data_IF_398113949403
#
_entry.id   IF_398113949403
#
_cell.length_a   1.000
_cell.length_b   1.000
_cell.length_c   1.000
_cell.angle_alpha   90.00
_cell.angle_beta   90.00
_cell.angle_gamma   90.00
#
_symmetry.space_group_name_H-M   'P 1'
#
loop_
_entity.id
_entity.type
_entity.pdbx_description
1 polymer ?
#
# COMPACT_ATOMS: atom_id res chain seq x y z
N UNK A 1 -16.51 -10.67 -4.72
CA UNK A 1 -15.52 -10.49 -4.83
C UNK A 1 -15.48 -10.27 -6.87
N UNK A 2 -15.80 -9.14 -7.80
CA UNK A 2 -15.94 -9.65 -9.35
C UNK A 2 -14.55 -9.61 -9.73
N UNK A 3 -14.52 -10.45 -11.02
CA UNK A 3 -13.42 -10.20 -11.80
C UNK A 3 -13.58 -9.33 -13.08
N UNK A 4 -12.93 -7.80 -13.24
CA UNK A 4 -13.78 -7.61 -14.79
C UNK A 4 -12.38 -7.35 -15.11
N UNK A 5 -12.55 -7.15 -16.66
CA UNK A 5 -12.37 -5.90 -17.47
C UNK A 5 -11.97 -4.84 -17.59
N UNK A 6 -11.05 -3.72 -18.29
CA UNK A 6 -10.72 -2.77 -18.27
C UNK A 6 -11.95 -2.33 -19.79
N UNK A 7 -12.44 -3.33 -20.51
CA UNK A 7 -13.24 -3.05 -21.13
C UNK A 7 -15.02 -3.30 -20.91
N UNK A 8 -15.27 -3.69 -20.05
CA UNK A 8 -15.98 -4.10 -18.94
C UNK A 8 -16.65 -2.88 -18.40
N UNK A 9 -15.58 -2.13 -17.74
CA UNK A 9 -15.65 -0.98 -17.07
C UNK A 9 -16.26 0.22 -17.78
N UNK A 10 -16.09 -0.32 -19.53
CA UNK A 10 -16.21 1.17 -20.19
C UNK A 10 -17.62 0.60 -21.12
N UNK A 11 -18.16 -0.11 -20.85
CA UNK A 11 -19.40 -0.03 -21.30
C UNK A 11 -20.41 0.31 -20.33
N UNK A 12 -20.50 0.50 -18.77
CA UNK A 12 -21.48 0.75 -18.24
C UNK A 12 -21.12 1.92 -17.05
N UNK A 13 -22.11 2.76 -16.67
CA UNK A 13 -21.98 3.48 -15.57
C UNK A 13 -22.55 2.91 -14.38
N UNK A 14 -23.44 1.52 -14.44
CA UNK A 14 -24.29 0.55 -13.19
C UNK A 14 -22.78 -0.30 -13.13
N UNK A 15 -22.16 -0.59 -13.78
CA UNK A 15 -20.88 -1.31 -13.30
C UNK A 15 -20.12 -0.83 -12.29
N UNK A 16 -20.06 0.48 -11.59
CA UNK A 16 -19.83 0.80 -10.48
C UNK A 16 -20.61 0.89 -9.43
N UNK A 17 -21.90 0.65 -9.64
CA UNK A 17 -23.11 0.13 -8.50
C UNK A 17 -23.02 -0.84 -8.19
N UNK A 18 -21.87 -1.40 -7.48
CA UNK A 18 -21.90 -3.01 -6.51
C UNK A 18 -21.23 -2.70 -5.14
N UNK A 19 -22.22 -3.32 -4.39
CA UNK A 19 -21.13 -3.95 -3.30
C UNK A 19 -20.30 -4.63 -2.98
N UNK A 20 -19.53 -4.58 -4.33
CA UNK A 20 -18.83 -5.76 -3.87
C UNK A 20 -17.17 -4.96 -4.56
N UNK A 21 -15.89 -5.52 -4.07
CA UNK A 21 -14.63 -5.34 -4.83
C UNK A 21 -15.38 -5.98 -6.10
N UNK A 22 -14.02 -4.76 -6.89
CA UNK A 22 -13.93 -5.49 -8.25
C UNK A 22 -12.28 -6.03 -8.13
N UNK A 23 -11.83 -6.93 -8.69
CA UNK A 23 -10.59 -6.77 -9.42
C UNK A 23 -10.46 -6.80 -10.29
N UNK A 24 -9.56 -6.18 -10.97
CA UNK A 24 -9.25 -5.59 -12.76
C UNK A 24 -8.14 -6.05 -13.07
N UNK A 25 -8.41 -6.72 -14.38
CA UNK A 25 -7.59 -7.48 -14.86
C UNK A 25 -7.42 -7.20 -16.90
N UNK A 26 -6.25 -7.36 -16.80
CA UNK A 26 -5.43 -7.12 -18.06
C UNK A 26 -6.14 -8.49 -18.74
N UNK A 27 -7.26 -8.19 -19.55
CA UNK A 27 -8.20 -9.37 -20.53
C UNK A 27 -7.20 -10.25 -21.34
N UNK A 28 -5.94 -8.77 -21.92
CA UNK A 28 -5.05 -9.40 -23.25
C UNK A 28 -3.73 -10.21 -22.46
N UNK A 29 -3.31 -9.58 -21.10
CA UNK A 29 -2.03 -9.73 -20.28
C UNK A 29 -2.15 -10.73 -19.43
N UNK A 30 -3.32 -11.35 -19.23
CA UNK A 30 -4.05 -11.96 -17.91
C UNK A 30 -3.44 -11.29 -16.07
N UNK A 31 -2.95 -10.77 -16.49
CA UNK A 31 -2.52 -9.73 -15.69
C UNK A 31 -3.10 -8.80 -14.61
N UNK A 32 -3.02 -8.87 -13.69
CA UNK A 32 -3.63 -8.40 -12.14
C UNK A 32 -3.10 -6.59 -12.53
N UNK A 33 -4.43 -5.76 -12.48
CA UNK A 33 -3.72 -4.49 -12.33
C UNK A 33 -4.08 -3.87 -11.26
N UNK A 34 -5.28 -3.67 -10.66
CA UNK A 34 -5.83 -3.85 -8.62
C UNK A 34 -7.31 -4.17 -8.77
N UNK A 35 -7.37 -3.43 -8.20
CA UNK A 35 -8.90 -3.40 -7.28
C UNK A 35 -9.73 -1.99 -7.64
N UNK A 36 -11.02 -2.00 -7.63
CA UNK A 36 -11.78 -0.83 -7.48
C UNK A 36 -13.00 -1.11 -6.16
N UNK A 37 -12.50 -0.40 -5.08
CA UNK A 37 -13.29 -0.53 -3.88
C UNK A 37 -15.01 0.27 -4.02
N UNK A 38 -15.47 0.07 -3.76
CA UNK A 38 -16.61 0.79 -3.65
C UNK A 38 -16.98 1.37 -2.98
N UNK A 39 -17.86 3.03 -2.89
CA UNK A 39 -18.05 3.73 -1.82
C UNK A 39 -18.49 3.23 -0.65
N UNK A 40 -19.64 1.85 -0.83
CA UNK A 40 -20.46 1.66 0.69
C UNK A 40 -19.16 1.26 1.86
N UNK A 41 -17.83 0.91 1.03
CA UNK A 41 -16.60 0.65 2.01
C UNK A 41 -15.84 2.02 2.52
N UNK A 42 -16.18 2.75 1.54
CA UNK A 42 -14.99 4.15 1.91
C UNK A 42 -14.59 4.14 3.90
N UNK A 43 -15.44 4.13 4.61
CA UNK A 43 -14.77 4.33 6.27
C UNK A 43 -13.88 3.31 6.86
N UNK A 44 -14.22 1.98 6.16
CA UNK A 44 -13.63 0.67 6.42
C UNK A 44 -12.22 0.80 6.05
N UNK A 45 -12.23 0.83 4.24
CA UNK A 45 -10.89 0.76 3.89
C UNK A 45 -10.01 2.00 4.45
N UNK A 46 -10.78 3.45 4.40
CA UNK A 46 -10.09 4.53 5.19
C UNK A 46 -8.99 4.00 6.53
N UNK A 47 -9.83 3.02 7.48
CA UNK A 47 -9.43 2.83 8.64
C UNK A 47 -8.33 1.55 8.22
N UNK A 48 -8.43 0.63 7.70
CA UNK A 48 -7.41 -0.27 7.26
C UNK A 48 -6.21 0.34 6.72
N UNK A 49 -6.16 1.24 5.51
CA UNK A 49 -5.40 2.32 4.96
C UNK A 49 -4.73 2.87 6.36
N UNK A 50 -5.25 3.45 7.20
CA UNK A 50 -4.32 3.67 8.08
C UNK A 50 -3.85 2.76 9.27
N UNK A 51 -4.47 1.86 9.17
CA UNK A 51 -3.32 0.75 10.49
C UNK A 51 -2.23 0.33 9.44
N UNK A 52 -2.55 0.14 8.15
CA UNK A 52 -1.33 -0.10 7.24
C UNK A 52 -0.02 0.77 7.06
N UNK A 53 -0.56 2.52 7.31
CA UNK A 53 0.42 2.95 7.49
C UNK A 53 1.09 2.76 8.69
N UNK A 54 0.74 2.92 9.55
CA UNK A 54 0.98 2.65 11.48
C UNK A 54 1.76 1.86 11.26
N UNK A 55 1.89 0.53 10.87
CA UNK A 55 2.64 -0.83 11.01
C UNK A 55 4.03 -0.32 10.22
N UNK A 56 3.74 0.23 8.96
CA UNK A 56 4.88 0.52 8.04
C UNK A 56 5.62 1.48 8.70
N UNK A 57 5.56 2.77 9.81
CA UNK A 57 5.80 3.80 10.05
C UNK A 57 6.67 2.80 11.49
N UNK A 58 5.77 1.85 11.92
CA UNK A 58 6.47 1.29 13.35
C UNK A 58 7.21 -0.29 12.69
N UNK A 59 7.27 -0.06 11.63
CA UNK A 59 8.24 -1.17 10.87
C UNK A 59 9.72 -0.21 10.56
N UNK A 60 9.32 0.17 10.41
CA UNK A 60 10.67 1.46 9.92
C UNK A 60 11.49 1.77 11.01
N UNK A 61 10.60 2.79 12.23
CA UNK A 61 11.23 2.66 13.34
C UNK A 61 12.17 1.27 14.15
N UNK A 62 11.56 0.42 13.97
CA UNK A 62 12.09 -0.57 14.60
C UNK A 62 13.70 -1.31 13.71
N UNK A 63 13.41 -1.10 12.50
CA UNK A 63 14.66 -0.79 11.91
C UNK A 63 15.72 0.03 11.87
N UNK A 64 15.45 1.30 11.78
CA UNK A 64 15.92 2.48 11.96
C UNK A 64 16.84 2.10 13.90
N UNK A 65 16.08 1.77 14.93
CA UNK A 65 16.55 1.65 16.23
C UNK A 65 17.67 0.70 16.22
N UNK A 66 17.06 -0.60 15.80
CA UNK A 66 18.35 -1.85 15.11
C UNK A 66 19.41 -1.11 14.74
N UNK A 67 19.04 -0.67 13.75
CA UNK A 67 20.87 -0.08 13.25
C UNK A 67 21.87 0.66 13.86
N UNK A 68 20.82 1.98 14.67
CA UNK A 68 21.64 2.42 15.84
C UNK A 68 21.80 1.70 16.84
N UNK A 69 21.49 0.67 17.46
CA UNK A 69 21.64 -0.61 18.55
C UNK A 69 23.29 -1.11 17.60
N UNK A 70 23.04 -1.26 16.54
CA UNK A 70 24.49 -1.83 15.69
C UNK A 70 25.49 -0.94 15.38
N UNK A 71 25.33 -0.06 15.81
CA UNK A 71 26.24 1.27 15.44
C UNK A 71 26.98 1.31 16.93
N UNK A 72 28.16 0.81 16.97
CA UNK A 72 28.53 1.27 18.23
C UNK A 72 29.25 2.40 18.74
N UNK A 73 28.47 3.60 19.44
CA UNK A 73 28.57 4.84 19.96
C UNK A 73 29.81 4.81 20.94
N UNK A 74 30.70 4.43 20.34
CA UNK A 74 31.95 4.61 21.26
C UNK A 74 32.81 6.01 21.45
N UNK A 75 33.37 6.37 22.95
CA UNK A 75 34.03 7.73 22.84
C UNK A 75 35.49 7.64 21.68
N UNK A 76 35.25 6.94 20.76
CA UNK A 76 36.73 7.14 20.25
C UNK A 76 36.47 6.85 18.52
N UNK A 77 35.34 7.87 17.70
CA UNK A 77 35.35 7.47 16.26
C UNK A 77 35.26 9.21 15.91
N UNK A 78 36.16 9.61 15.77
CA UNK A 78 37.06 10.73 15.03
C UNK A 78 37.32 10.38 13.90
N UNK A 79 36.97 10.52 12.45
CA UNK A 79 35.86 11.66 12.02
C UNK A 79 35.86 11.75 10.48
N UNK A 80 35.06 12.16 10.56
CA UNK A 80 35.15 12.45 8.67
C UNK A 80 34.90 14.13 8.17
N UNK A 81 35.97 15.06 7.77
CA UNK A 81 35.98 16.32 8.35
C UNK A 81 35.43 17.08 6.85
N UNK A 82 34.48 18.19 7.65
CA UNK A 82 34.28 18.79 6.73
C UNK A 82 35.26 20.33 7.20
N UNK A 83 36.52 20.41 5.92
CA UNK A 83 37.33 21.15 5.97
C UNK A 83 36.89 22.46 4.38
#
# INVERSE_FOLDING_TARGET
>A
MIQATMADMRKSVDFFQTDQVINIINGRKKQEIGYFVPNIFKADFLEFLKKIEQEKRLKNAKRAANAQMLDPVGDGTAGDGIE
#
